data_IF_714885326314
#
_entry.id   IF_714885326314
#
_cell.length_a   1.000
_cell.length_b   1.000
_cell.length_c   1.000
_cell.angle_alpha   90.00
_cell.angle_beta   90.00
_cell.angle_gamma   90.00
#
_symmetry.space_group_name_H-M   'P 1'
#
loop_
_entity.id
_entity.type
_entity.pdbx_description
1 polymer ?
#
# COMPACT_ATOMS: atom_id res chain seq x y z
N UNK A 1 17.86 -14.19 18.04
CA UNK A 1 18.31 -13.08 17.25
C UNK A 1 16.65 -12.00 17.40
N UNK A 2 15.65 -12.20 16.72
CA UNK A 2 14.57 -11.16 16.73
C UNK A 2 14.09 -10.75 18.56
N UNK A 3 14.17 -11.33 19.18
CA UNK A 3 13.31 -11.00 20.96
C UNK A 3 14.05 -10.47 20.93
N UNK A 4 16.05 -11.10 21.52
CA UNK A 4 16.81 -9.52 21.59
C UNK A 4 16.87 -8.39 21.26
N UNK A 5 17.10 -8.48 19.84
CA UNK A 5 16.75 -7.16 19.19
C UNK A 5 15.40 -6.37 19.50
N UNK A 6 14.14 -6.81 19.57
CA UNK A 6 13.22 -6.37 20.87
C UNK A 6 12.99 -5.79 21.57
N UNK A 7 13.38 -6.53 22.92
CA UNK A 7 14.18 -6.17 24.20
C UNK A 7 15.00 -5.23 23.72
N UNK A 8 16.04 -4.89 23.07
CA UNK A 8 17.22 -4.19 22.73
C UNK A 8 16.71 -2.38 22.29
N UNK A 9 15.97 -2.91 21.30
CA UNK A 9 15.18 -1.40 20.79
C UNK A 9 14.12 -1.13 21.58
N UNK A 10 13.71 -2.07 22.34
CA UNK A 10 12.55 -1.49 23.47
C UNK A 10 13.44 -0.64 24.61
N UNK A 11 14.53 -1.16 24.95
CA UNK A 11 15.16 -0.54 26.09
C UNK A 11 15.61 0.84 25.70
N UNK A 12 16.05 0.66 24.04
CA UNK A 12 16.80 2.09 22.98
C UNK A 12 15.58 3.21 23.52
N UNK A 13 14.67 2.65 23.75
CA UNK A 13 13.35 3.83 23.56
C UNK A 13 12.94 4.14 24.94
N UNK A 14 13.30 2.90 25.70
CA UNK A 14 13.28 4.03 27.36
C UNK A 14 14.24 4.78 27.66
N UNK A 15 15.27 4.51 27.22
CA UNK A 15 16.07 4.97 27.28
C UNK A 15 15.98 7.00 26.61
N UNK A 16 15.31 6.98 25.66
CA UNK A 16 15.23 8.33 25.17
C UNK A 16 14.24 8.70 25.56
N UNK A 17 13.00 8.51 26.33
CA UNK A 17 12.06 8.47 26.94
C UNK A 17 12.30 9.50 28.20
N UNK A 18 13.33 8.64 28.89
CA UNK A 18 13.99 8.68 30.10
C UNK A 18 15.03 10.39 30.37
N UNK A 19 15.16 10.11 28.97
CA UNK A 19 16.37 11.65 28.82
C UNK A 19 15.37 12.59 28.59
N UNK A 20 14.17 12.34 28.07
CA UNK A 20 13.54 13.29 27.50
C UNK A 20 12.43 13.99 28.93
N UNK A 21 12.76 13.13 29.81
CA UNK A 21 11.93 13.47 31.06
C UNK A 21 12.95 14.15 32.11
N UNK A 22 14.29 13.37 31.75
CA UNK A 22 15.29 14.05 32.85
C UNK A 22 15.65 15.57 32.27
N UNK A 23 16.13 15.42 31.24
CA UNK A 23 16.65 16.97 30.93
C UNK A 23 16.09 17.67 29.58
N UNK A 24 14.94 18.68 30.97
CA UNK A 24 14.86 19.88 30.07
C UNK A 24 15.23 20.74 29.15
N UNK A 25 14.90 20.87 27.92
CA UNK A 25 15.12 21.56 26.78
C UNK A 25 15.95 21.02 25.52
N UNK A 26 16.03 19.58 25.63
CA UNK A 26 16.14 18.83 24.80
C UNK A 26 15.30 18.81 23.55
N UNK A 27 16.27 19.10 22.07
CA UNK A 27 15.23 19.40 21.13
C UNK A 27 14.15 18.16 20.89
N UNK A 28 13.12 18.60 20.17
CA UNK A 28 11.92 17.69 20.24
C UNK A 28 12.08 16.54 19.23
N UNK A 29 13.46 16.90 18.44
CA UNK A 29 13.66 15.39 17.21
C UNK A 29 14.20 14.62 18.25
N UNK A 30 14.84 14.74 19.50
CA UNK A 30 15.60 13.67 20.14
C UNK A 30 14.02 12.74 21.06
N UNK A 31 12.75 13.33 21.45
CA UNK A 31 12.14 12.88 21.68
C UNK A 31 10.78 12.01 20.95
N UNK A 32 10.95 12.27 19.40
CA UNK A 32 10.03 12.31 18.68
C UNK A 32 9.86 10.98 18.44
N UNK A 33 8.80 10.45 18.85
CA UNK A 33 8.34 8.92 18.68
C UNK A 33 8.96 8.25 19.99
N UNK A 34 9.24 8.94 20.63
CA UNK A 34 9.14 8.31 22.46
C UNK A 34 8.06 7.77 23.01
N UNK A 35 7.98 6.52 23.39
CA UNK A 35 7.25 6.19 24.67
C UNK A 35 6.73 6.63 25.31
N UNK A 36 5.36 7.30 25.66
CA UNK A 36 5.06 8.11 26.75
C UNK A 36 4.38 7.12 27.68
N UNK A 37 4.61 6.80 28.76
CA UNK A 37 4.67 5.27 29.69
C UNK A 37 3.39 6.36 30.77
N UNK A 38 2.66 7.41 30.52
CA UNK A 38 1.25 7.93 31.01
C UNK A 38 0.13 7.71 30.50
N UNK A 39 0.54 8.02 29.19
CA UNK A 39 -0.29 7.00 28.01
C UNK A 39 -1.39 5.90 28.54
N UNK A 40 -0.47 5.26 29.41
CA UNK A 40 -1.08 3.73 29.34
C UNK A 40 -1.91 3.56 30.52
N UNK A 41 -3.43 3.71 29.76
CA UNK A 41 -4.21 3.17 31.16
C UNK A 41 -4.35 1.79 30.67
N UNK A 42 -4.36 1.28 32.30
CA UNK A 42 -4.60 -0.17 32.19
C UNK A 42 -5.65 -0.52 32.68
N UNK A 43 -6.60 -0.87 31.56
CA UNK A 43 -7.91 -1.34 31.89
C UNK A 43 -8.24 -2.84 31.74
N UNK A 44 -7.78 -3.49 32.81
CA UNK A 44 -8.07 -5.08 32.94
C UNK A 44 -9.33 -5.34 33.06
N UNK A 45 -10.19 -5.00 32.20
CA UNK A 45 -11.52 -5.76 31.98
C UNK A 45 -11.26 -6.66 31.17
N UNK A 46 -12.33 -8.23 31.55
CA UNK A 46 -12.61 -9.23 30.85
C UNK A 46 -12.93 -8.93 29.02
N UNK A 47 -12.36 -8.87 28.31
CA UNK A 47 -12.65 -8.48 27.26
C UNK A 47 -12.83 -10.25 26.40
N UNK A 48 -14.02 -10.70 26.66
CA UNK A 48 -14.87 -11.36 25.83
C UNK A 48 -15.17 -11.64 24.05
N UNK A 49 -14.62 -12.26 22.69
CA UNK A 49 -15.21 -12.78 22.44
C UNK A 49 -16.53 -12.30 21.84
N UNK A 50 -16.67 -10.84 20.64
CA UNK A 50 -17.97 -10.46 20.18
C UNK A 50 -18.72 -11.01 19.36
N UNK A 51 -19.60 -11.77 18.98
CA UNK A 51 -20.07 -11.88 17.84
C UNK A 51 -20.91 -11.14 16.74
N UNK A 52 -20.00 -11.10 15.85
CA UNK A 52 -19.93 -10.42 14.79
C UNK A 52 -20.92 -10.91 13.36
N UNK A 53 -22.29 -11.45 13.73
CA UNK A 53 -22.92 -12.35 12.53
C UNK A 53 -23.88 -11.38 12.17
N UNK A 54 -24.12 -10.27 12.96
CA UNK A 54 -25.44 -9.60 12.46
C UNK A 54 -24.33 -8.36 11.42
N UNK A 55 -23.24 -7.67 12.00
CA UNK A 55 -22.51 -7.11 10.90
C UNK A 55 -22.42 -7.72 9.87
N UNK A 56 -21.89 -8.97 9.73
CA UNK A 56 -21.34 -9.77 8.72
C UNK A 56 -22.70 -9.96 7.68
N UNK A 57 -23.70 -10.22 8.20
CA UNK A 57 -25.19 -10.62 7.24
C UNK A 57 -25.39 -9.09 6.53
N UNK A 58 -25.33 -7.97 7.19
CA UNK A 58 -25.36 -6.70 6.44
C UNK A 58 -24.30 -6.04 5.42
N UNK A 59 -23.10 -6.48 5.62
CA UNK A 59 -22.05 -6.52 5.08
C UNK A 59 -22.46 -7.07 3.73
N UNK A 60 -22.73 -8.92 3.54
CA UNK A 60 -22.97 -9.22 2.79
C UNK A 60 -24.22 -8.78 1.98
N UNK A 61 -25.26 -8.20 2.33
CA UNK A 61 -26.11 -7.94 1.47
C UNK A 61 -25.71 -6.58 0.64
N UNK A 62 -24.69 -5.79 1.21
CA UNK A 62 -24.08 -4.80 0.34
C UNK A 62 -22.83 -5.47 -0.69
N UNK A 63 -23.62 -5.95 -1.75
CA UNK A 63 -22.44 -6.34 -2.69
C UNK A 63 -21.34 -5.32 -3.07
N UNK A 64 -21.71 -4.17 -3.15
CA UNK A 64 -20.74 -2.95 -3.69
C UNK A 64 -20.33 -2.73 -2.79
N UNK A 65 -20.32 -2.84 -1.56
CA UNK A 65 -19.04 -2.89 -0.62
C UNK A 65 -17.83 -3.79 -0.46
N UNK A 66 -18.25 -4.59 -0.70
CA UNK A 66 -17.19 -5.91 -0.22
C UNK A 66 -16.84 -6.48 -2.22
N UNK A 67 -17.21 -6.47 -2.72
CA UNK A 67 -16.60 -6.74 -4.26
C UNK A 67 -15.45 -6.30 -4.47
N UNK A 68 -15.27 -5.09 -4.00
CA UNK A 68 -13.66 -4.33 -4.63
C UNK A 68 -12.76 -5.38 -3.81
N UNK A 69 -12.98 -6.20 -2.73
CA UNK A 69 -12.13 -6.79 -2.06
C UNK A 69 -11.93 -7.91 -2.59
N UNK A 70 -12.23 -8.72 -3.62
CA UNK A 70 -12.44 -9.99 -4.35
C UNK A 70 -10.80 -10.16 -4.67
N UNK A 71 -10.08 -8.78 -5.17
CA UNK A 71 -8.93 -8.96 -5.81
C UNK A 71 -7.90 -9.10 -4.88
N UNK A 72 -8.08 -8.80 -3.55
CA UNK A 72 -7.11 -9.08 -2.61
C UNK A 72 -7.50 -10.36 -1.78
N UNK A 73 -8.83 -10.63 -1.45
CA UNK A 73 -9.70 -12.05 -0.62
C UNK A 73 -8.99 -12.66 -1.46
N UNK A 74 -9.17 -12.95 -2.76
CA UNK A 74 -8.79 -14.36 -3.40
C UNK A 74 -7.27 -14.47 -3.59
N UNK A 75 -6.42 -14.15 -4.21
CA UNK A 75 -5.00 -13.95 -3.99
C UNK A 75 -4.46 -14.53 -2.50
N UNK A 76 -5.06 -13.24 -1.78
CA UNK A 76 -4.50 -13.75 -0.24
C UNK A 76 -5.06 -15.15 0.17
N UNK A 77 -6.18 -15.35 0.00
CA UNK A 77 -6.39 -16.81 0.38
C UNK A 77 -5.46 -18.16 -0.13
N UNK A 78 -5.79 -18.17 -2.01
CA UNK A 78 -5.02 -18.81 -2.40
C UNK A 78 -3.30 -18.67 -1.81
N UNK A 79 -2.89 -17.59 -1.81
CA UNK A 79 -1.37 -17.50 -0.77
C UNK A 79 -1.45 -18.18 0.64
N UNK A 80 -2.22 -18.07 1.07
CA UNK A 80 -2.48 -18.35 2.46
C UNK A 80 -2.76 -19.93 2.44
N UNK A 81 -3.26 -20.48 1.88
CA UNK A 81 -3.28 -22.00 1.44
C UNK A 81 -2.04 -22.63 0.69
N UNK A 82 -0.99 -21.85 -0.17
CA UNK A 82 -0.02 -22.63 -0.24
C UNK A 82 1.00 -22.24 0.53
N UNK A 83 1.25 -21.20 1.19
CA UNK A 83 2.02 -20.97 2.60
C UNK A 83 1.80 -22.21 3.43
N UNK A 84 0.45 -22.38 3.84
CA UNK A 84 0.24 -23.10 4.65
C UNK A 84 1.05 -25.07 4.44
N UNK A 85 0.46 -25.42 2.99
CA UNK A 85 1.30 -26.78 2.62
C UNK A 85 2.52 -26.29 2.83
N UNK A 86 3.29 -25.68 2.15
CA UNK A 86 4.71 -25.50 2.25
C UNK A 86 4.96 -25.30 3.45
N UNK A 87 4.54 -24.79 4.62
CA UNK A 87 5.06 -25.19 5.69
C UNK A 87 4.82 -26.57 6.83
N UNK A 88 3.83 -27.37 6.40
CA UNK A 88 3.50 -28.41 6.23
C UNK A 88 4.67 -29.36 6.31
N UNK A 89 5.20 -29.08 4.50
CA UNK A 89 6.26 -29.87 3.34
C UNK A 89 7.32 -29.46 4.21
N UNK A 90 7.56 -28.29 5.14
CA UNK A 90 8.54 -27.71 5.40
C UNK A 90 8.66 -29.06 6.86
N UNK A 91 7.76 -29.12 7.95
CA UNK A 91 7.47 -29.74 9.21
C UNK A 91 8.24 -30.80 8.47
N UNK A 92 7.65 -31.57 7.48
CA UNK A 92 8.00 -32.92 7.08
C UNK A 92 9.36 -33.04 6.80
N UNK A 93 10.10 -32.66 6.25
CA UNK A 93 11.49 -32.09 6.17
C UNK A 93 12.58 -32.10 7.39
N UNK A 94 11.77 -31.18 8.25
CA UNK A 94 12.48 -31.25 9.89
C UNK A 94 12.02 -32.43 10.68
N UNK A 95 11.14 -33.82 9.90
CA UNK A 95 11.13 -34.99 10.37
C UNK A 95 9.76 -35.04 11.04
N UNK A 96 8.89 -34.41 11.47
CA UNK A 96 7.25 -34.15 11.80
C UNK A 96 7.17 -34.16 10.78
N UNK A 97 6.02 -35.48 10.01
CA UNK A 97 4.65 -35.47 8.94
C UNK A 97 3.64 -35.31 9.69
N UNK A 98 2.66 -34.38 9.84
CA UNK A 98 1.10 -33.96 9.86
C UNK A 98 0.10 -33.74 8.48
N UNK A 99 -1.00 -34.83 8.49
CA UNK A 99 -1.48 -34.70 7.64
C UNK A 99 -2.38 -33.70 7.06
N UNK A 100 -2.51 -33.38 5.86
CA UNK A 100 -2.28 -32.20 5.35
C UNK A 100 -3.83 -31.84 5.24
N UNK A 101 -4.38 -32.85 4.87
CA UNK A 101 -6.04 -32.17 4.75
C UNK A 101 -6.66 -31.35 5.98
N UNK A 102 -6.27 -32.45 7.53
CA UNK A 102 -6.99 -31.96 8.73
C UNK A 102 -6.20 -30.51 8.85
N UNK A 103 -5.14 -30.75 8.61
CA UNK A 103 -4.11 -29.23 9.03
C UNK A 103 -4.72 -28.00 8.88
N UNK A 104 -5.16 -28.36 7.38
CA UNK A 104 -5.33 -27.28 6.26
C UNK A 104 -7.23 -27.08 6.64
N UNK A 105 -7.83 -27.80 7.04
CA UNK A 105 -9.34 -27.75 7.41
C UNK A 105 -9.29 -27.29 8.76
N UNK A 106 -8.26 -27.21 10.09
CA UNK A 106 -8.30 -27.02 11.50
C UNK A 106 -7.83 -24.79 10.84
N UNK A 107 -6.98 -24.85 9.94
CA UNK A 107 -6.80 -23.41 10.05
C UNK A 107 -8.16 -22.82 8.75
N UNK A 108 -8.45 -23.28 7.80
CA UNK A 108 -9.52 -22.54 7.48
C UNK A 108 -11.11 -22.29 8.20
N UNK A 109 -11.03 -23.39 9.25
CA UNK A 109 -12.10 -23.42 10.24
C UNK A 109 -11.59 -22.14 11.21
N UNK A 110 -10.51 -22.30 11.51
CA UNK A 110 -10.20 -21.20 12.78
C UNK A 110 -10.07 -19.98 12.05
N UNK A 111 -9.39 -19.61 10.49
CA UNK A 111 -9.89 -18.39 9.98
C UNK A 111 -11.37 -18.01 10.34
N UNK A 112 -12.43 -19.00 9.53
CA UNK A 112 -13.78 -18.54 9.38
C UNK A 112 -14.71 -18.58 11.12
N UNK A 113 -14.00 -19.03 12.04
CA UNK A 113 -14.50 -18.88 13.28
C UNK A 113 -13.38 -17.40 13.92
N UNK A 114 -12.05 -17.32 13.43
CA UNK A 114 -12.04 -15.75 13.77
C UNK A 114 -12.98 -14.71 13.16
N UNK A 115 -12.87 -14.65 11.90
CA UNK A 115 -14.07 -13.84 11.54
C UNK A 115 -15.54 -13.64 11.90
N UNK A 116 -15.92 -14.57 12.30
CA UNK A 116 -16.66 -14.04 12.83
C UNK A 116 -16.65 -13.32 14.31
N UNK A 117 -15.94 -13.56 14.67
CA UNK A 117 -15.52 -12.71 15.91
C UNK A 117 -15.15 -11.51 15.85
N UNK A 118 -15.05 -11.12 14.25
CA UNK A 118 -14.52 -9.81 14.22
C UNK A 118 -12.70 -9.76 13.43
N UNK A 119 -11.98 -11.07 13.55
CA UNK A 119 -10.61 -10.60 13.10
C UNK A 119 -10.90 -10.23 11.02
N UNK A 120 -10.12 -9.41 11.33
CA UNK A 120 -10.01 -9.15 9.53
C UNK A 120 -8.65 -9.80 9.21
N UNK A 121 -8.30 -10.66 9.84
CA UNK A 121 -6.81 -11.38 9.69
C UNK A 121 -7.45 -12.48 9.18
N UNK A 122 -6.82 -13.19 8.70
CA UNK A 122 -7.13 -15.18 7.98
C UNK A 122 -6.29 -15.91 9.32
N UNK A 123 -5.98 -17.00 9.32
CA UNK A 123 -5.26 -17.68 10.11
C UNK A 123 -4.13 -18.19 9.10
N UNK A 124 -3.17 -18.62 9.59
CA UNK A 124 -2.04 -19.60 8.54
C UNK A 124 -1.31 -20.83 9.66
N UNK A 125 -1.31 -21.61 9.15
CA UNK A 125 0.06 -22.54 10.02
C UNK A 125 1.31 -21.58 9.89
N UNK A 126 1.77 -21.55 11.19
CA UNK A 126 3.33 -20.92 11.32
C UNK A 126 3.93 -21.09 10.49
N UNK A 127 5.04 -20.13 9.87
CA UNK A 127 5.93 -20.28 9.51
C UNK A 127 7.12 -20.76 10.58
N UNK A 128 8.40 -21.67 10.20
CA UNK A 128 9.44 -22.08 11.05
C UNK A 128 9.44 -23.24 11.80
N UNK A 129 8.50 -24.03 11.46
CA UNK A 129 8.42 -25.14 12.53
C UNK A 129 9.96 -25.39 12.84
N UNK A 130 10.70 -26.12 11.41
CA UNK A 130 12.49 -26.23 11.93
C UNK A 130 13.37 -25.38 12.60
N UNK A 131 13.38 -24.19 12.69
CA UNK A 131 13.62 -23.65 13.57
C UNK A 131 13.12 -23.83 14.88
N UNK A 132 12.04 -23.80 15.37
CA UNK A 132 11.58 -23.90 16.25
C UNK A 132 12.22 -25.35 17.15
N UNK A 133 11.75 -26.46 16.46
CA UNK A 133 12.39 -28.22 16.22
C UNK A 133 13.58 -27.83 16.90
N UNK A 134 14.54 -26.89 16.11
CA UNK A 134 16.24 -26.87 16.71
C UNK A 134 16.28 -26.46 17.66
N UNK A 135 15.43 -25.63 18.41
CA UNK A 135 15.97 -24.88 19.70
C UNK A 135 15.30 -25.80 20.88
N UNK A 136 15.12 -27.23 20.32
CA UNK A 136 13.79 -28.17 21.51
C UNK A 136 12.63 -28.09 21.52
N UNK A 137 12.05 -27.02 20.93
CA UNK A 137 10.13 -26.81 21.08
C UNK A 137 9.51 -27.86 20.50
N UNK A 138 8.81 -28.05 21.34
CA UNK A 138 7.68 -29.59 21.36
C UNK A 138 6.28 -28.92 21.24
N UNK A 139 5.60 -29.59 21.22
CA UNK A 139 3.76 -29.57 21.31
C UNK A 139 3.34 -28.80 22.18
N UNK A 140 4.25 -28.75 23.66
CA UNK A 140 4.10 -27.93 24.38
C UNK A 140 4.09 -26.68 24.39
N UNK A 141 5.18 -26.26 23.79
CA UNK A 141 5.75 -24.81 23.43
C UNK A 141 4.08 -24.20 23.06
N UNK A 142 3.86 -25.08 21.59
CA UNK A 142 2.58 -24.31 20.95
C UNK A 142 1.67 -24.07 21.86
N UNK A 143 1.12 -25.13 22.31
CA UNK A 143 -0.11 -25.04 23.03
C UNK A 143 0.27 -24.19 24.58
N UNK A 144 1.33 -23.58 25.58
CA UNK A 144 1.31 -22.67 26.00
C UNK A 144 1.70 -21.28 25.42
N UNK A 145 1.76 -21.35 24.38
CA UNK A 145 1.76 -19.55 23.09
C UNK A 145 0.76 -19.54 23.14
N UNK A 146 -0.16 -20.39 22.64
CA UNK A 146 -1.67 -20.41 22.22
C UNK A 146 -2.35 -20.09 24.00
N UNK A 147 -2.32 -20.57 24.94
CA UNK A 147 -2.79 -19.94 26.25
C UNK A 147 -2.40 -18.44 26.40
N UNK A 148 -1.19 -18.68 26.27
CA UNK A 148 -1.12 -17.55 27.16
C UNK A 148 -0.84 -16.01 26.12
N UNK A 149 -1.52 -16.06 24.40
CA UNK A 149 -1.93 -15.04 23.82
C UNK A 149 -3.50 -15.23 24.07
N UNK A 150 -4.13 -15.80 24.50
CA UNK A 150 -5.42 -15.95 24.91
C UNK A 150 -5.77 -15.29 26.21
N UNK A 151 -4.82 -15.40 27.19
CA UNK A 151 -4.78 -15.10 28.13
C UNK A 151 -4.89 -13.32 28.27
N UNK A 152 -3.65 -13.01 27.31
CA UNK A 152 -3.52 -11.46 26.96
C UNK A 152 -4.37 -11.15 26.29
N UNK A 153 -4.53 -11.45 25.52
CA UNK A 153 -6.11 -10.82 24.63
C UNK A 153 -7.86 -10.46 25.66
N UNK A 154 -8.13 -11.57 26.56
CA UNK A 154 -9.21 -11.76 27.29
C UNK A 154 -8.62 -11.02 28.83
N UNK A 155 -7.75 -10.69 28.76
CA UNK A 155 -7.58 -9.71 29.81
C UNK A 155 -7.15 -8.14 29.59
N UNK A 156 -7.66 -8.09 28.10
CA UNK A 156 -6.84 -6.83 27.85
C UNK A 156 -5.73 -6.08 27.87
N UNK A 157 -5.22 -7.14 27.58
CA UNK A 157 -3.47 -6.53 28.25
C UNK A 157 -2.18 -5.99 26.89
N UNK A 158 -3.31 -6.27 25.30
CA UNK A 158 -2.81 -6.38 24.55
C UNK A 158 -2.51 -4.44 24.14
N UNK A 159 -3.29 -3.51 25.34
CA UNK A 159 -3.33 -2.17 25.05
C UNK A 159 -1.83 -1.49 25.93
N UNK A 160 -1.57 -2.68 26.99
CA UNK A 160 -0.33 -2.25 27.82
C UNK A 160 0.70 -2.93 26.92
N UNK A 161 1.09 -4.05 26.64
CA UNK A 161 2.13 -4.56 25.39
C UNK A 161 2.14 -3.28 24.21
N UNK A 162 1.34 -2.94 23.85
CA UNK A 162 1.51 -1.85 22.69
C UNK A 162 1.99 -0.23 22.99
N UNK A 163 1.61 -0.16 24.61
CA UNK A 163 2.19 1.12 25.26
C UNK A 163 3.60 0.57 25.86
N UNK A 164 4.19 -0.52 25.88
CA UNK A 164 5.69 -1.02 25.97
C UNK A 164 6.56 -1.17 25.52
N UNK A 165 6.23 -1.96 24.10
CA UNK A 165 7.22 -2.08 22.87
C UNK A 165 6.23 -0.83 22.19
N UNK A 166 7.73 -0.16 21.57
CA UNK A 166 7.29 0.54 20.33
C UNK A 166 7.25 0.15 19.45
N UNK A 167 6.24 0.50 18.49
CA UNK A 167 6.22 0.49 17.12
C UNK A 167 7.00 0.77 16.26
N UNK A 168 7.96 1.39 16.64
CA UNK A 168 9.06 1.16 15.53
C UNK A 168 10.55 0.36 16.02
N UNK A 169 10.49 -0.49 17.03
CA UNK A 169 10.82 -1.77 16.96
C UNK A 169 10.27 -3.08 16.66
N UNK A 170 8.90 -2.97 16.44
CA UNK A 170 8.08 -3.82 15.62
C UNK A 170 8.21 -3.70 14.36
N UNK A 171 8.39 -2.24 13.39
CA UNK A 171 8.50 -1.86 12.49
C UNK A 171 10.06 -2.40 11.70
N UNK A 172 10.58 -2.24 12.34
CA UNK A 172 12.08 -2.53 11.96
C UNK A 172 12.53 -4.27 12.28
N UNK A 173 11.81 -5.07 12.98
CA UNK A 173 11.96 -6.75 12.80
C UNK A 173 11.01 -6.74 11.77
N UNK A 174 9.72 -6.41 11.14
CA UNK A 174 9.46 -6.69 9.96
C UNK A 174 9.71 -6.20 8.72
N UNK A 175 10.49 -5.30 8.82
CA UNK A 175 11.54 -4.55 7.79
C UNK A 175 12.27 -5.68 7.26
N UNK A 176 13.01 -6.07 8.22
CA UNK A 176 14.41 -6.93 8.54
C UNK A 176 13.64 -8.44 7.91
N UNK A 177 12.69 -8.57 8.47
CA UNK A 177 11.84 -10.09 7.99
C UNK A 177 11.34 -10.04 6.37
N UNK A 178 11.39 -8.95 5.82
CA UNK A 178 10.89 -8.31 4.20
C UNK A 178 11.97 -8.51 3.76
N UNK A 179 13.54 -8.00 3.96
CA UNK A 179 14.51 -7.92 3.75
C UNK A 179 15.41 -9.38 3.43
N UNK A 180 14.98 -10.16 4.21
CA UNK A 180 15.42 -12.07 4.61
C UNK A 180 14.43 -12.68 3.68
N UNK A 181 13.19 -12.38 3.68
CA UNK A 181 12.66 -12.76 2.84
C UNK A 181 12.72 -12.98 1.54
N UNK A 182 12.68 -11.65 0.83
CA UNK A 182 13.52 -11.01 -0.12
C UNK A 182 14.83 -11.50 -0.47
N UNK A 183 15.79 -11.75 0.06
CA UNK A 183 17.06 -12.52 -0.14
C UNK A 183 16.37 -14.16 -0.11
N UNK A 184 15.60 -14.92 0.52
CA UNK A 184 15.80 -16.26 0.39
C UNK A 184 15.07 -16.45 -0.83
N UNK A 185 13.99 -15.66 -1.26
CA UNK A 185 13.47 -15.90 -2.71
C UNK A 185 14.55 -15.96 -3.88
N UNK A 186 15.15 -14.87 -3.86
CA UNK A 186 16.76 -15.03 -4.61
C UNK A 186 17.56 -16.55 -4.51
N UNK A 187 17.85 -16.72 -3.42
CA UNK A 187 18.87 -17.35 -2.65
C UNK A 187 17.85 -19.31 -2.99
N UNK A 188 16.59 -19.63 -2.61
CA UNK A 188 16.08 -20.69 -3.15
C UNK A 188 15.68 -21.23 -4.55
N UNK A 189 15.61 -19.63 -5.65
CA UNK A 189 15.16 -19.89 -6.63
C UNK A 189 16.75 -20.16 -7.52
N UNK A 190 16.09 -20.80 -8.41
CA UNK A 190 17.52 -21.12 -9.72
C UNK A 190 18.30 -20.09 -10.07
N UNK A 191 19.70 -19.63 -10.50
CA UNK A 191 20.43 -18.35 -10.49
C UNK A 191 19.59 -18.03 -11.96
N UNK A 192 19.88 -19.07 -12.98
CA UNK A 192 18.86 -18.58 -14.24
C UNK A 192 17.33 -17.83 -14.31
N UNK A 193 16.65 -18.17 -13.15
CA UNK A 193 15.52 -17.40 -12.51
C UNK A 193 15.04 -16.41 -12.02
N UNK A 194 16.60 -15.79 -11.63
CA UNK A 194 16.57 -14.64 -10.72
C UNK A 194 15.69 -13.26 -11.22
N UNK A 195 15.77 -13.24 -13.02
CA UNK A 195 14.60 -11.90 -13.52
C UNK A 195 13.91 -12.27 -13.08
N UNK A 196 12.97 -13.68 -12.96
CA UNK A 196 11.52 -13.95 -12.33
C UNK A 196 10.95 -13.55 -11.33
N UNK A 197 11.75 -13.72 -10.60
CA UNK A 197 11.99 -12.91 -8.72
C UNK A 197 11.72 -11.78 -9.12
N UNK A 198 12.76 -10.90 -10.03
CA UNK A 198 12.44 -9.22 -9.70
C UNK A 198 11.42 -8.52 -10.59
N UNK A 199 11.29 -9.11 -11.68
CA UNK A 199 9.59 -9.42 -12.24
C UNK A 199 8.82 -9.40 -11.44
N UNK A 200 8.48 -10.17 -10.26
CA UNK A 200 7.60 -10.60 -9.48
C UNK A 200 7.44 -9.61 -8.27
N UNK A 201 8.70 -9.05 -8.27
CA UNK A 201 8.76 -7.90 -6.92
C UNK A 201 8.20 -6.26 -7.18
N UNK A 202 8.17 -5.82 -8.46
CA UNK A 202 7.77 -4.71 -9.07
C UNK A 202 6.80 -4.31 -9.02
N UNK A 203 5.57 -4.80 -9.11
CA UNK A 203 4.16 -4.57 -9.00
C UNK A 203 3.74 -4.22 -7.31
N UNK A 204 4.52 -4.66 -6.60
CA UNK A 204 4.19 -4.59 -5.08
C UNK A 204 5.21 -3.39 -4.74
N UNK A 205 5.90 -3.22 -5.31
CA UNK A 205 6.91 -1.76 -5.01
C UNK A 205 5.89 -0.47 -5.89
N UNK A 206 5.71 -0.88 -6.73
CA UNK A 206 4.60 0.69 -7.57
C UNK A 206 3.65 0.54 -6.71
N UNK A 207 2.55 -0.61 -5.97
CA UNK A 207 1.73 -0.31 -4.86
C UNK A 207 2.21 0.58 -3.93
N UNK A 208 3.11 -0.48 -3.35
CA UNK A 208 3.60 0.98 -2.25
C UNK A 208 3.96 1.82 -2.37
N UNK A 209 4.65 2.50 -4.35
CA UNK A 209 4.66 3.83 -4.46
C UNK A 209 3.23 4.21 -4.35
N UNK A 210 2.39 3.91 -5.03
CA UNK A 210 1.21 4.28 -5.20
C UNK A 210 0.23 4.96 -3.57
N UNK A 211 0.64 4.03 -2.88
CA UNK A 211 0.29 4.20 -1.32
C UNK A 211 0.73 5.47 -0.84
N UNK A 212 1.87 5.89 -0.95
CA UNK A 212 2.68 6.86 -0.39
C UNK A 212 2.07 8.01 -1.07
N UNK A 213 1.90 7.83 -2.39
CA UNK A 213 1.39 9.20 -3.74
C UNK A 213 0.05 9.34 -2.98
N UNK A 214 -0.84 8.52 -2.73
CA UNK A 214 -1.97 8.87 -2.03
C UNK A 214 -2.49 9.33 -1.17
N UNK A 215 -1.60 9.06 -0.19
CA UNK A 215 -0.92 9.45 1.52
C UNK A 215 -0.69 10.98 1.29
N UNK A 216 0.55 11.21 0.35
CA UNK A 216 0.54 12.76 0.20
C UNK A 216 -0.59 13.50 -0.29
N UNK A 217 -0.94 13.08 -1.23
CA UNK A 217 -1.95 14.08 -1.85
C UNK A 217 -3.29 14.12 -0.84
N UNK A 218 -3.45 12.95 -0.04
CA UNK A 218 -5.04 13.36 0.70
C UNK A 218 -4.35 13.90 1.86
N UNK A 219 -2.80 14.40 1.77
CA UNK A 219 -2.59 15.10 3.62
C UNK A 219 -2.62 16.37 2.84
N UNK A 220 -2.39 16.28 1.76
CA UNK A 220 -1.47 17.66 1.07
C UNK A 220 -3.13 19.18 0.94
N UNK A 221 -4.45 18.57 0.70
CA UNK A 221 -4.88 19.39 0.62
C UNK A 221 -4.72 20.05 -0.94
N UNK A 222 -4.50 19.79 -1.85
CA UNK A 222 -3.85 20.46 -2.49
C UNK A 222 -2.57 21.56 -2.58
N UNK A 223 -2.17 21.88 -1.60
CA UNK A 223 -0.75 22.16 -1.69
C UNK A 223 0.79 21.67 -2.30
N UNK A 224 1.24 22.37 -2.64
CA UNK A 224 2.60 22.28 -3.17
C UNK A 224 4.00 21.23 -2.69
N UNK A 225 4.77 20.67 -2.90
CA UNK A 225 5.68 19.73 -2.22
C UNK A 225 6.37 20.63 -1.43
N UNK A 226 6.91 21.80 -1.61
CA UNK A 226 7.70 22.98 -1.08
C UNK A 226 6.79 23.29 0.54
N UNK A 227 5.26 23.05 0.18
CA UNK A 227 4.74 23.67 1.49
C UNK A 227 4.28 22.48 2.68
N UNK A 228 4.66 21.63 2.07
CA UNK A 228 4.41 19.78 2.77
C UNK A 228 5.86 20.60 3.34
N UNK A 229 6.78 20.31 3.14
CA UNK A 229 7.68 19.77 3.17
C UNK A 229 8.82 21.24 4.31
N UNK A 230 8.23 22.35 4.05
CA UNK A 230 8.86 23.54 5.13
C UNK A 230 8.62 23.54 6.12
N UNK A 231 9.27 23.57 7.09
CA UNK A 231 9.08 23.88 8.20
C UNK A 231 8.08 24.48 8.72
N UNK A 232 6.47 24.23 8.89
CA UNK A 232 5.56 25.14 8.86
C UNK A 232 5.87 25.80 10.22
N UNK A 233 5.59 27.31 9.98
CA UNK A 233 5.77 27.81 11.26
C UNK A 233 5.05 27.50 12.31
N UNK A 234 5.58 27.51 13.38
CA UNK A 234 4.80 27.32 14.79
C UNK A 234 3.94 28.95 15.13
N UNK A 235 2.20 28.21 14.37
CA UNK A 235 1.28 29.10 14.98
C UNK A 235 1.69 28.97 16.57
N UNK A 236 1.66 29.88 16.95
CA UNK A 236 1.66 30.26 18.18
C UNK A 236 -0.07 30.45 18.31
N UNK A 237 -0.58 29.36 18.99
CA UNK A 237 -2.48 29.74 19.05
C UNK A 237 -2.94 30.70 18.90
N UNK A 238 -3.43 31.39 17.90
CA UNK A 238 -4.11 33.05 17.59
C UNK A 238 -5.72 32.52 17.04
N UNK A 239 -6.64 32.16 18.65
CA UNK A 239 -8.04 32.50 18.12
C UNK A 239 -8.50 32.51 16.60
N UNK A 240 -9.42 31.30 17.07
CA UNK A 240 -10.70 31.08 16.57
C UNK A 240 -12.11 31.96 17.01
N UNK A 241 -11.88 32.62 15.87
CA UNK A 241 -13.32 33.51 16.38
C UNK A 241 -13.56 34.06 15.05
N UNK A 242 -14.40 33.62 13.82
CA UNK A 242 -15.55 34.20 13.48
C UNK A 242 -16.62 33.48 12.83
N UNK A 243 -17.94 34.26 13.28
CA UNK A 243 -19.23 33.58 13.43
C UNK A 243 -19.70 33.43 12.34
N UNK A 244 -20.26 32.52 11.78
CA UNK A 244 -21.29 32.32 10.87
C UNK A 244 -22.40 32.80 10.59
N UNK A 245 -22.63 33.65 9.59
CA UNK A 245 -23.66 34.71 9.68
C UNK A 245 -24.94 34.05 8.52
N UNK A 246 -26.27 33.52 8.59
CA UNK A 246 -26.92 33.05 7.99
C UNK A 246 -27.34 33.70 6.65
N UNK A 247 -27.67 33.21 5.45
CA UNK A 247 -27.92 33.55 4.32
C UNK A 247 -29.54 33.95 3.81
N UNK A 248 -30.10 34.92 4.33
CA UNK A 248 -31.24 35.31 4.03
C UNK A 248 -31.36 35.70 2.26
N UNK A 249 -32.21 34.97 1.89
CA UNK A 249 -32.79 35.02 0.45
C UNK A 249 -33.71 36.22 0.13
N UNK A 250 -33.73 37.26 -1.07
CA UNK A 250 -34.95 37.61 -1.76
C UNK A 250 -34.80 39.65 -2.36
N UNK A 251 -34.52 39.87 -3.71
CA UNK A 251 -35.40 40.52 -4.11
C UNK A 251 -35.01 42.08 -4.01
N UNK A 252 -34.63 42.94 -4.70
CA UNK A 252 -35.27 43.61 -6.29
C UNK A 252 -34.42 44.53 -6.75
N UNK A 253 -34.61 44.79 -8.01
CA UNK A 253 -34.26 45.85 -8.88
C UNK A 253 -33.27 46.68 -9.06
N UNK A 254 -32.85 47.09 -10.51
CA UNK A 254 -33.17 48.79 -11.14
C UNK A 254 -31.47 49.51 -11.12
N UNK A 255 -30.54 48.74 -12.40
CA UNK A 255 -30.15 49.74 -13.29
C UNK A 255 -30.64 51.32 -13.60
N UNK A 256 -29.99 52.05 -14.18
CA UNK A 256 -28.77 52.32 -14.94
C UNK A 256 -27.99 53.68 -14.51
N UNK A 257 -26.77 53.56 -15.38
CA UNK A 257 -26.33 54.50 -16.63
C UNK A 257 -25.19 55.15 -16.18
N UNK A 258 -24.15 55.39 -17.18
CA UNK A 258 -23.19 56.90 -18.14
C UNK A 258 -22.18 56.71 -17.47
N UNK A 259 -20.41 57.10 -17.84
CA UNK A 259 -20.51 57.64 -18.90
C UNK A 259 -19.15 57.75 -19.12
N UNK A 260 -18.26 57.11 -20.18
CA UNK A 260 -17.54 57.44 -21.18
C UNK A 260 -16.74 58.63 -21.37
N UNK A 261 -15.42 58.07 -21.82
CA UNK A 261 -14.31 59.65 -22.47
C UNK A 261 -13.29 59.01 -21.76
N UNK A 262 -11.86 58.68 -22.64
CA UNK A 262 -10.92 59.30 -24.17
C UNK A 262 -10.32 59.81 -23.76
N UNK A 263 -8.79 60.28 -24.02
CA UNK A 263 -8.41 59.65 -25.36
C UNK A 263 -7.01 60.06 -25.27
N UNK A 264 -6.01 60.00 -26.18
CA UNK A 264 -4.63 60.22 -26.29
C UNK A 264 -3.80 59.79 -25.85
N UNK A 265 -2.72 59.53 -26.65
CA UNK A 265 -2.26 59.92 -27.49
C UNK A 265 -0.41 59.26 -27.68
N UNK A 266 0.29 58.65 -28.39
CA UNK A 266 1.51 58.35 -28.88
C UNK A 266 2.95 59.21 -28.70
N UNK A 267 3.65 59.38 -28.72
CA UNK A 267 4.71 59.22 -29.61
C UNK A 267 6.14 58.63 -28.97
N UNK A 268 7.15 58.34 -29.84
CA UNK A 268 8.31 57.59 -29.63
C UNK A 268 9.27 58.87 -29.44
N UNK A 269 10.77 58.26 -28.84
CA UNK A 269 11.86 58.62 -29.26
C UNK A 269 13.29 57.91 -28.04
N UNK A 270 14.05 57.43 -29.23
CA UNK A 270 15.57 56.26 -28.57
C UNK A 270 16.43 57.80 -28.26
N UNK A 271 17.27 57.15 -27.35
CA UNK A 271 18.73 57.36 -27.66
C UNK A 271 19.58 57.13 -26.39
N UNK A 272 20.43 56.42 -26.31
CA UNK A 272 21.02 55.70 -25.05
C UNK A 272 21.87 56.99 -24.65
N UNK A 273 22.88 56.44 -23.35
CA UNK A 273 23.86 56.72 -22.35
C UNK A 273 23.94 55.83 -21.30
N UNK A 274 25.48 55.44 -21.36
CA UNK A 274 26.06 54.55 -20.36
C UNK A 274 26.47 55.23 -19.08
N UNK A 275 26.47 54.36 -18.56
CA UNK A 275 27.01 54.63 -16.73
C UNK A 275 26.68 55.11 -15.81
N UNK A 276 25.64 54.49 -14.60
CA UNK A 276 26.17 54.85 -13.23
C UNK A 276 25.83 53.86 -12.43
N UNK A 277 26.96 53.30 -11.88
CA UNK A 277 26.57 52.10 -10.99
C UNK A 277 26.28 52.36 -9.39
N UNK A 278 24.70 52.17 -9.15
CA UNK A 278 24.08 52.01 -8.04
C UNK A 278 23.21 50.79 -7.68
N UNK A 279 23.56 50.27 -6.31
CA UNK A 279 23.96 49.41 -6.06
C UNK A 279 22.15 49.10 -5.78
N UNK A 280 21.29 48.29 -6.27
CA UNK A 280 19.68 47.92 -5.90
C UNK A 280 19.54 46.35 -5.33
N UNK A 281 19.63 46.89 -3.91
CA UNK A 281 19.28 45.33 -2.91
C UNK A 281 17.64 45.04 -3.54
N UNK A 282 17.54 44.30 -4.48
CA UNK A 282 16.42 43.75 -4.58
C UNK A 282 16.28 42.84 -5.99
N UNK A 283 16.93 41.57 -5.89
CA UNK A 283 16.81 40.43 -7.01
C UNK A 283 15.82 39.71 -6.87
N UNK A 284 14.42 40.25 -7.38
CA UNK A 284 13.62 39.31 -7.13
C UNK A 284 13.66 37.66 -7.32
N UNK A 285 13.13 37.09 -5.96
CA UNK A 285 13.18 35.28 -6.34
C UNK A 285 12.88 34.80 -7.53
N UNK A 286 13.42 34.60 -8.90
CA UNK A 286 12.82 33.34 -10.29
C UNK A 286 11.72 34.31 -10.56
N UNK A 287 11.53 34.81 -12.15
CA UNK A 287 10.26 34.78 -12.49
C UNK A 287 9.32 33.94 -12.37
N UNK A 288 8.18 33.97 -12.62
CA UNK A 288 6.81 33.28 -12.51
C UNK A 288 6.98 32.33 -13.36
N UNK A 289 7.82 30.93 -13.05
CA UNK A 289 7.80 29.95 -14.04
C UNK A 289 6.31 29.62 -14.87
N UNK A 290 5.79 30.14 -15.64
CA UNK A 290 4.45 29.72 -16.62
C UNK A 290 4.23 28.26 -16.59
N UNK A 291 2.85 27.85 -15.86
CA UNK A 291 2.90 26.32 -15.76
C UNK A 291 2.88 25.30 -16.85
N UNK A 292 4.00 24.55 -17.13
CA UNK A 292 4.54 23.96 -18.24
C UNK A 292 2.95 23.05 -18.57
N UNK A 293 2.41 23.33 -19.59
CA UNK A 293 1.01 22.54 -20.19
C UNK A 293 1.97 20.94 -20.17
N UNK A 294 3.45 20.89 -20.46
CA UNK A 294 3.79 19.35 -20.58
C UNK A 294 3.92 18.84 -19.21
N UNK A 295 3.95 19.15 -18.01
CA UNK A 295 4.10 18.69 -16.36
C UNK A 295 2.81 17.69 -16.11
N UNK A 296 1.53 18.58 -16.31
CA UNK A 296 0.48 17.82 -15.83
C UNK A 296 -0.15 16.77 -16.61
N UNK A 297 0.45 16.65 -17.91
CA UNK A 297 0.10 15.09 -18.85
C UNK A 297 1.03 13.98 -18.42
N UNK A 298 2.23 14.60 -17.98
CA UNK A 298 3.45 14.09 -17.25
C UNK A 298 3.47 13.45 -16.47
N UNK A 299 3.17 14.22 -15.46
CA UNK A 299 2.53 13.55 -14.39
C UNK A 299 1.08 12.68 -13.84
N UNK A 300 0.04 13.20 -15.15
CA UNK A 300 -0.87 12.34 -15.01
C UNK A 300 -0.58 10.75 -15.63
N UNK A 301 0.16 10.58 -16.42
CA UNK A 301 0.82 9.54 -16.94
C UNK A 301 1.66 8.78 -15.82
N UNK A 302 2.35 8.92 -14.97
CA UNK A 302 2.95 8.74 -14.25
C UNK A 302 1.86 8.00 -12.88
N UNK A 303 1.01 9.08 -12.70
CA UNK A 303 0.04 8.47 -11.41
C UNK A 303 -0.89 7.60 -12.33
N UNK A 304 -1.13 7.23 -13.56
CA UNK A 304 -2.13 6.29 -13.94
C UNK A 304 -1.15 5.21 -14.50
N UNK A 305 -0.12 5.12 -14.44
CA UNK A 305 0.76 3.47 -14.38
C UNK A 305 1.02 3.08 -12.85
N UNK A 306 1.08 4.31 -11.96
CA UNK A 306 1.16 3.52 -10.19
C UNK A 306 0.35 2.86 -10.15
N UNK A 307 -1.10 3.34 -10.65
CA UNK A 307 -2.30 2.83 -10.36
C UNK A 307 -2.52 2.08 -10.61
N UNK A 308 -2.21 1.69 -12.08
CA UNK A 308 -2.46 0.23 -12.68
C UNK A 308 -1.65 -0.59 -12.40
N UNK A 309 -0.36 -0.33 -12.03
CA UNK A 309 0.24 -2.06 -10.99
C UNK A 309 -0.11 -1.88 -9.36
N UNK A 310 -0.79 -0.92 -9.05
CA UNK A 310 -1.40 -1.70 -7.45
C UNK A 310 -2.51 -2.12 -7.46
N UNK A 311 -3.29 -2.18 -9.00
CA UNK A 311 -4.80 -2.59 -8.99
C UNK A 311 -4.43 -4.19 -8.70
N UNK A 312 -4.92 -4.71 -8.24
CA UNK A 312 -4.67 -6.41 -8.07
C UNK A 312 -3.25 -6.64 -8.05
N UNK A 313 -2.20 -6.12 -7.63
CA UNK A 313 -0.69 -5.95 -7.69
C UNK A 313 -0.40 -7.50 -7.32
N UNK A 314 -0.90 -7.89 -5.80
CA UNK A 314 -0.72 -9.70 -5.60
C UNK A 314 -1.00 -10.47 -7.14
N UNK A 315 -2.11 -10.79 -7.19
CA UNK A 315 -2.23 -11.52 -9.02
C UNK A 315 -0.99 -10.88 -10.28
N UNK A 316 -1.00 -9.83 -10.34
CA UNK A 316 0.06 -9.56 -11.12
C UNK A 316 1.56 -9.49 -11.05
N UNK A 317 1.87 -9.63 -9.85
CA UNK A 317 3.24 -10.09 -8.81
C UNK A 317 3.16 -12.20 -9.47
N UNK A 318 2.51 -12.40 -9.06
CA UNK A 318 1.87 -13.36 -9.23
C UNK A 318 2.27 -14.44 -10.71
N UNK A 319 1.26 -13.80 -11.77
CA UNK A 319 1.25 -13.86 -13.03
C UNK A 319 2.54 -13.99 -13.70
N UNK A 320 3.03 -12.45 -13.44
CA UNK A 320 4.58 -11.66 -14.29
C UNK A 320 5.33 -12.73 -14.02
N UNK A 321 5.58 -13.32 -12.58
CA UNK A 321 6.69 -14.03 -12.37
C UNK A 321 6.88 -15.35 -12.85
N UNK A 322 5.59 -15.60 -12.76
CA UNK A 322 5.45 -17.12 -13.57
C UNK A 322 5.29 -17.44 -14.87
N UNK A 323 4.75 -16.04 -15.13
CA UNK A 323 5.21 -15.99 -17.25
C UNK A 323 6.54 -15.89 -17.25
N UNK A 324 7.48 -14.64 -16.83
CA UNK A 324 8.98 -14.94 -16.71
C UNK A 324 9.73 -16.24 -16.65
N UNK A 325 9.28 -16.86 -15.76
CA UNK A 325 9.75 -18.25 -15.30
C UNK A 325 9.78 -19.31 -16.42
N UNK A 326 8.28 -19.27 -16.84
CA UNK A 326 8.01 -20.19 -18.30
C UNK A 326 8.97 -19.47 -19.60
N UNK A 327 9.00 -18.59 -19.73
CA UNK A 327 10.12 -18.11 -20.69
C UNK A 327 11.39 -18.29 -20.56
N UNK A 328 11.66 -17.98 -19.34
CA UNK A 328 12.88 -18.33 -19.07
C UNK A 328 13.09 -20.00 -19.66
N UNK A 329 12.67 -21.07 -19.14
CA UNK A 329 12.41 -22.27 -19.44
C UNK A 329 12.19 -22.51 -20.73
N UNK A 330 12.08 -21.63 -21.75
CA UNK A 330 11.20 -21.71 -23.39
C UNK A 330 10.33 -22.67 -23.10
N UNK A 331 9.32 -22.89 -22.50
CA UNK A 331 7.76 -23.09 -22.24
C UNK A 331 6.97 -21.84 -22.44
N UNK A 332 7.31 -21.33 -23.85
CA UNK A 332 5.94 -20.51 -24.51
C UNK A 332 4.83 -21.06 -24.46
N UNK A 333 4.50 -21.90 -24.79
CA UNK A 333 2.75 -22.40 -24.66
C UNK A 333 2.32 -21.99 -23.20
N UNK A 334 2.76 -22.24 -22.18
CA UNK A 334 3.00 -21.81 -20.79
C UNK A 334 2.80 -20.41 -20.46
N UNK A 335 3.44 -19.67 -20.64
CA UNK A 335 3.91 -18.20 -20.80
C UNK A 335 2.88 -17.67 -21.37
N UNK A 336 2.51 -18.27 -22.53
CA UNK A 336 0.89 -17.73 -23.19
C UNK A 336 -0.26 -18.15 -22.35
N UNK A 337 -0.61 -19.18 -22.01
CA UNK A 337 -1.48 -19.50 -21.00
C UNK A 337 -1.26 -18.57 -20.12
N UNK A 338 -0.49 -18.23 -19.28
CA UNK A 338 -0.06 -17.47 -18.37
C UNK A 338 -0.90 -15.81 -18.77
N UNK A 339 -0.45 -15.00 -19.59
CA UNK A 339 -1.19 -13.88 -19.98
C UNK A 339 -2.52 -13.97 -20.74
N UNK A 340 -2.94 -15.42 -21.38
CA UNK A 340 -4.42 -15.58 -20.92
C UNK A 340 -4.97 -15.35 -19.59
N UNK A 341 -4.83 -15.79 -18.70
CA UNK A 341 -5.04 -15.81 -17.58
C UNK A 341 -5.12 -14.19 -16.94
N UNK A 342 -3.83 -13.81 -17.13
CA UNK A 342 -3.59 -12.02 -16.83
C UNK A 342 -4.49 -11.54 -17.99
N UNK A 343 -5.03 -11.65 -19.01
CA UNK A 343 -6.10 -10.86 -19.77
C UNK A 343 -7.56 -10.98 -19.19
N UNK A 344 -7.90 -12.81 -18.59
CA UNK A 344 -9.11 -13.08 -18.34
C UNK A 344 -9.55 -11.89 -17.26
N UNK A 345 -8.09 -12.28 -15.51
CA UNK A 345 -8.11 -11.11 -14.95
C UNK A 345 -8.66 -9.84 -14.97
N UNK A 346 -7.35 -9.02 -15.73
CA UNK A 346 -7.55 -7.90 -16.40
C UNK A 346 -9.07 -7.47 -16.85
N UNK A 347 -9.82 -8.37 -18.15
CA UNK A 347 -10.75 -8.12 -18.66
C UNK A 347 -12.11 -8.32 -17.29
N UNK A 348 -12.12 -8.71 -16.07
CA UNK A 348 -12.92 -8.90 -15.17
C UNK A 348 -12.96 -7.45 -14.45
N UNK A 349 -11.72 -7.26 -14.25
CA UNK A 349 -11.16 -5.92 -13.32
C UNK A 349 -11.04 -6.59 -11.91
N UNK A 350 -10.16 -7.33 -11.82
CA UNK A 350 -9.72 -8.05 -10.96
C UNK A 350 -7.80 -7.17 -10.84
N UNK A 351 -7.57 -7.04 -11.81
CA UNK A 351 -6.40 -6.23 -12.00
C UNK A 351 -6.56 -4.98 -13.11
N UNK A 352 -5.43 -4.29 -12.59
CA UNK A 352 -5.43 -2.71 -12.86
C UNK A 352 -6.52 -2.01 -13.85
N UNK A 353 -8.00 -2.36 -13.42
CA UNK A 353 -9.11 -1.48 -13.49
C UNK A 353 -9.35 -0.58 -12.13
N UNK A 354 -9.58 0.70 -12.18
CA UNK A 354 -9.98 1.50 -11.02
C UNK A 354 -10.96 2.26 -11.44
N UNK A 355 -11.60 3.46 -10.24
CA UNK A 355 -12.27 4.43 -10.76
C UNK A 355 -12.02 5.36 -9.15
N UNK A 356 -12.22 6.96 -9.87
CA UNK A 356 -11.61 7.82 -9.39
C UNK A 356 -13.02 8.47 -8.80
N UNK A 357 -13.14 8.79 -7.59
CA UNK A 357 -14.25 10.26 -6.84
C UNK A 357 -14.29 10.54 -5.84
N UNK A 358 -14.82 11.65 -6.29
CA UNK A 358 -14.96 12.70 -4.68
C UNK A 358 -15.70 12.50 -4.10
N UNK A 359 -15.70 11.94 -2.08
CA UNK A 359 -16.91 12.51 -1.35
C UNK A 359 -17.79 13.20 -1.01
N UNK A 360 -18.66 13.37 -1.84
CA UNK A 360 -19.42 14.86 -1.60
C UNK A 360 -19.48 15.46 -0.50
N UNK A 361 -18.64 16.86 -0.05
CA UNK A 361 -18.31 17.56 1.05
C UNK A 361 -17.17 17.45 1.93
N UNK A 362 -16.73 16.54 2.02
CA UNK A 362 -15.20 16.12 2.05
C UNK A 362 -14.00 16.39 1.21
N UNK A 363 -14.02 16.62 0.35
CA UNK A 363 -12.98 17.56 -0.76
C UNK A 363 -12.34 15.94 -0.93
N UNK A 364 -12.39 14.55 -0.59
CA UNK A 364 -11.14 13.98 -0.51
C UNK A 364 -11.38 12.63 -1.56
N UNK A 365 -10.72 12.58 -2.46
CA UNK A 365 -10.44 11.59 -3.99
C UNK A 365 -10.35 10.14 -3.32
N UNK A 366 -11.35 8.91 -3.33
CA UNK A 366 -11.35 8.04 -3.20
C UNK A 366 -10.69 7.76 -4.27
N UNK A 367 -9.85 6.28 -4.22
CA UNK A 367 -9.50 5.08 -5.60
C UNK A 367 -9.85 3.65 -5.31
N UNK A 368 -10.67 3.88 -5.99
CA UNK A 368 -10.99 2.22 -5.80
C UNK A 368 -10.92 1.43 -6.83
N UNK A 369 -11.29 -0.01 -6.44
CA UNK A 369 -11.62 -0.72 -7.75
C UNK A 369 -12.92 -0.98 -8.56
N UNK A 370 -12.76 -1.21 -9.63
CA UNK A 370 -14.00 -1.12 -10.44
C UNK A 370 -14.03 -2.70 -11.79
N UNK A 371 -14.96 -3.20 -10.75
CA UNK A 371 -15.05 -4.69 -11.42
C UNK A 371 -15.72 -4.51 -12.86
N UNK A 372 -15.65 -5.65 -13.45
CA UNK A 372 -16.58 -5.15 -15.02
C UNK A 372 -17.96 -4.72 -14.84
N UNK A 373 -18.82 -6.07 -14.00
CA UNK A 373 -19.73 -6.39 -13.71
C UNK A 373 -20.73 -4.99 -12.93
N UNK A 374 -19.82 -3.97 -12.29
CA UNK A 374 -20.07 -2.93 -11.35
C UNK A 374 -20.33 -1.89 -12.50
N UNK A 375 -21.51 -0.88 -11.99
CA UNK A 375 -21.87 0.80 -12.64
C UNK A 375 -20.34 1.06 -11.98
N UNK A 376 -19.82 2.39 -12.31
CA UNK A 376 -19.09 3.60 -11.83
C UNK A 376 -19.73 3.99 -10.90
N UNK A 377 -18.87 4.89 -9.80
CA UNK A 377 -19.85 5.64 -8.57
C UNK A 377 -20.33 6.90 -9.82
N UNK A 378 -21.67 7.58 -9.70
CA UNK A 378 -21.92 8.40 -10.08
C UNK A 378 -20.94 9.80 -10.12
N UNK A 379 -20.38 10.78 -11.14
CA UNK A 379 -19.55 11.27 -11.44
C UNK A 379 -17.88 10.87 -11.32
N UNK A 380 -17.76 9.55 -11.32
CA UNK A 380 -16.44 9.16 -11.25
C UNK A 380 -15.66 9.21 -12.58
N UNK A 381 -14.17 9.53 -12.17
CA UNK A 381 -13.32 8.33 -13.10
C UNK A 381 -13.46 7.14 -13.45
N UNK A 382 -13.47 6.25 -14.56
CA UNK A 382 -13.57 5.18 -14.74
C UNK A 382 -12.58 4.64 -15.49
N UNK A 383 -11.45 4.07 -15.56
CA UNK A 383 -11.08 2.65 -16.31
C UNK A 383 -10.88 1.74 -16.01
N UNK A 384 -11.40 0.90 -17.44
CA UNK A 384 -11.79 -0.45 -17.08
C UNK A 384 -10.57 -1.52 -18.05
N UNK A 385 -9.29 -0.78 -18.21
CA UNK A 385 -7.84 -1.37 -18.21
C UNK A 385 -8.26 -2.83 -19.92
N UNK A 386 -9.59 -2.45 -20.50
CA UNK A 386 -9.88 -3.05 -21.83
C UNK A 386 -8.35 -3.06 -22.88
N UNK A 387 -7.71 -1.96 -22.78
CA UNK A 387 -6.43 -1.76 -23.61
C UNK A 387 -5.10 -3.07 -23.01
N UNK A 388 -5.44 -3.65 -21.98
CA UNK A 388 -4.40 -3.66 -21.22
C UNK A 388 -4.69 -5.45 -21.26
N UNK A 389 -5.97 -5.93 -21.47
CA UNK A 389 -6.59 -6.98 -21.54
C UNK A 389 -6.03 -7.74 -22.62
N UNK A 390 -6.20 -6.49 -23.71
CA UNK A 390 -5.95 -6.77 -25.26
C UNK A 390 -4.37 -7.16 -25.12
N UNK A 391 -3.79 -6.39 -24.69
CA UNK A 391 -2.37 -5.98 -24.57
C UNK A 391 -1.75 -7.98 -24.16
N UNK A 392 -2.07 -8.28 -23.21
CA UNK A 392 -2.14 -9.63 -22.55
C UNK A 392 -2.63 -11.01 -23.47
N UNK A 393 -3.46 -10.01 -24.96
CA UNK A 393 -3.99 -11.46 -25.46
C UNK A 393 -2.90 -11.14 -26.84
N UNK A 394 -2.60 -10.02 -26.93
CA UNK A 394 -1.36 -10.16 -27.98
C UNK A 394 0.17 -10.32 -27.63
N UNK A 395 0.02 -10.12 -26.09
CA UNK A 395 1.09 -10.90 -25.71
C UNK A 395 1.20 -13.04 -25.66
N UNK A 396 0.31 -13.44 -25.32
CA UNK A 396 -0.26 -14.44 -25.20
C UNK A 396 -0.22 -15.15 -26.82
N UNK A 397 -0.72 -14.52 -28.22
CA UNK A 397 -0.44 -15.12 -29.27
C UNK A 397 0.72 -14.80 -29.76
N UNK A 398 1.70 -14.09 -29.17
CA UNK A 398 3.26 -13.71 -29.50
C UNK A 398 4.08 -15.35 -29.37
N UNK A 399 3.84 -15.50 -27.68
CA UNK A 399 4.35 -16.23 -27.12
C UNK A 399 4.23 -17.45 -27.73
N UNK A 400 2.46 -17.37 -27.69
CA UNK A 400 2.22 -18.63 -28.44
C UNK A 400 3.19 -19.58 -30.12
N UNK A 401 2.93 -18.17 -31.06
CA UNK A 401 3.85 -18.08 -32.11
C UNK A 401 4.87 -18.34 -32.52
N UNK A 402 5.61 -17.93 -31.34
CA UNK A 402 7.02 -17.86 -30.61
C UNK A 402 7.18 -19.15 -30.73
N UNK A 403 6.19 -20.14 -29.57
CA UNK A 403 6.31 -22.11 -29.23
C UNK A 403 6.52 -22.57 -30.54
N UNK A 404 5.81 -22.11 -31.55
CA UNK A 404 5.68 -23.13 -32.60
C UNK A 404 6.38 -22.83 -33.41
N UNK A 405 6.98 -21.92 -33.38
CA UNK A 405 8.58 -21.46 -34.49
C UNK A 405 9.19 -22.32 -33.47
N UNK A 406 9.78 -21.87 -31.93
CA UNK A 406 10.61 -22.63 -31.69
C UNK A 406 10.66 -24.36 -31.68
N UNK A 407 9.67 -24.73 -31.76
CA UNK A 407 9.26 -26.29 -31.83
C UNK A 407 10.40 -26.81 -32.89
N UNK A 408 10.37 -26.73 -34.29
CA UNK A 408 11.12 -26.47 -35.44
C UNK A 408 12.42 -26.34 -35.43
N UNK A 409 12.70 -25.66 -34.31
CA UNK A 409 14.14 -25.27 -34.49
C UNK A 409 14.91 -26.37 -33.68
N UNK A 410 16.25 -26.90 -34.21
CA UNK A 410 17.39 -27.61 -33.53
C UNK A 410 17.88 -27.08 -32.22
N UNK A 411 17.82 -28.02 -31.50
CA UNK A 411 18.00 -27.40 -29.77
C UNK A 411 19.58 -27.28 -29.68
N UNK A 412 19.68 -25.68 -29.47
CA UNK A 412 20.88 -25.00 -29.40
C UNK A 412 21.71 -25.92 -28.19
N UNK A 413 22.99 -26.36 -28.64
CA UNK A 413 23.71 -26.86 -27.34
C UNK A 413 23.37 -25.97 -25.92
N UNK A 414 22.87 -26.85 -24.73
CA UNK A 414 23.31 -25.85 -23.49
C UNK A 414 24.60 -25.02 -23.06
N UNK A 415 25.36 -24.80 -23.67
CA UNK A 415 26.53 -23.95 -23.72
C UNK A 415 26.39 -22.83 -24.36
N UNK A 416 25.76 -21.70 -24.28
CA UNK A 416 26.20 -20.39 -24.68
C UNK A 416 25.33 -19.38 -23.79
#
# INVERSE_FOLDING_TARGET
GGFLAILAGTGEAWLITWLGQTYAGLPSWVTFGALDPNAVNVETTLRLPQWCGPAIRTGLQEVQAWLPFLSVVIPMGLFNVIGSLQNIESAEAAGDRYPAAPAMAMNGLGTILAGCFGSCFPTTIYIGHPGWKGLGARAGYSTLNGIAIVAITLLGLLNVIAAVVPMEAGAAIILWIGIIITAQAFQATQEDHAPAVAIGLFPAIAAWGATVMLGAIMISGGKNLYEIVAPQPTVAAAEVSEVAAPIEAGTTNEEPATTAIADDGNVNDESGTIADDEADPAAAPFPPVAPAKSSVTANGFLVHGLLLMERGYIFTCMILAAAAACLIDRRFGAAAIWMLVAAGCTALGIMHAYQVYEIPGAGIAIFDYLFRFMPPVDGAYAYRADDIALSYVLAAITFWVVGLWAKDQPEASPHL
#
